data_IF_370802363875
#
_entry.id   IF_370802363875
#
_cell.length_a   1.000
_cell.length_b   1.000
_cell.length_c   1.000
_cell.angle_alpha   90.00
_cell.angle_beta   90.00
_cell.angle_gamma   90.00
#
_symmetry.space_group_name_H-M   'P 1'
#
loop_
_entity.id
_entity.type
_entity.pdbx_description
1 polymer ?
#
# COMPACT_ATOMS: atom_id res chain seq x y z
N UNK A 1 58.24 41.34 38.74
CA UNK A 1 57.32 40.62 38.04
C UNK A 1 57.26 39.61 37.02
N UNK A 2 57.55 38.48 36.96
CA UNK A 2 57.71 37.67 35.97
C UNK A 2 57.73 37.61 34.50
N UNK A 3 58.06 38.11 33.68
CA UNK A 3 57.63 38.04 31.89
C UNK A 3 57.34 36.92 31.75
N UNK A 4 57.73 35.33 32.33
CA UNK A 4 56.99 33.89 31.91
C UNK A 4 55.99 34.09 32.94
N UNK A 5 55.20 35.04 33.44
CA UNK A 5 54.07 34.83 33.96
C UNK A 5 53.27 35.65 33.08
N UNK A 6 53.97 37.08 32.96
CA UNK A 6 52.78 37.76 31.71
C UNK A 6 52.41 36.57 30.19
N UNK A 7 53.68 36.10 30.20
CA UNK A 7 53.35 35.72 28.29
C UNK A 7 52.41 34.37 28.91
N UNK A 8 52.19 33.27 29.68
CA UNK A 8 51.69 32.68 30.30
C UNK A 8 50.11 32.98 30.32
N UNK A 9 49.87 34.38 30.93
CA UNK A 9 48.58 34.59 31.26
C UNK A 9 48.06 35.62 29.81
N UNK A 10 48.84 35.80 28.99
CA UNK A 10 48.20 36.36 27.42
C UNK A 10 48.20 35.25 26.74
N UNK A 11 48.95 33.96 26.84
CA UNK A 11 48.23 32.75 25.94
C UNK A 11 47.07 32.35 26.32
N UNK A 12 46.85 32.22 27.81
CA UNK A 12 45.30 32.00 28.41
C UNK A 12 44.59 32.80 27.61
N UNK A 13 44.29 33.90 27.90
CA UNK A 13 43.37 35.09 27.37
C UNK A 13 43.27 34.83 25.79
N UNK A 14 44.11 34.43 25.00
CA UNK A 14 43.92 34.02 23.54
C UNK A 14 43.16 32.89 23.43
N UNK A 15 43.44 31.97 24.34
CA UNK A 15 42.93 30.46 24.01
C UNK A 15 40.93 31.08 24.78
N UNK A 16 40.91 31.43 25.52
CA UNK A 16 39.26 31.49 26.20
C UNK A 16 39.21 33.07 24.60
N UNK A 17 39.60 33.67 24.51
CA UNK A 17 39.49 34.75 23.55
C UNK A 17 38.95 33.52 21.91
N UNK A 18 39.64 32.46 21.12
CA UNK A 18 39.24 31.75 20.72
C UNK A 18 38.29 30.92 20.75
N UNK A 19 37.67 30.40 21.70
CA UNK A 19 36.96 29.44 22.31
C UNK A 19 35.32 30.21 22.33
N UNK A 20 35.34 31.54 22.22
CA UNK A 20 33.95 32.32 22.56
C UNK A 20 33.34 32.51 20.93
N UNK A 21 34.28 32.54 19.70
CA UNK A 21 34.18 33.00 18.15
C UNK A 21 33.37 31.54 17.40
N UNK A 22 33.61 30.29 18.45
CA UNK A 22 32.57 29.44 17.74
C UNK A 22 31.51 29.03 18.75
N UNK A 23 30.78 30.51 17.92
CA UNK A 23 29.15 30.36 17.91
C UNK A 23 28.55 29.87 16.45
N UNK A 24 29.16 28.65 16.12
CA UNK A 24 28.53 27.76 15.05
C UNK A 24 27.03 28.26 14.87
N UNK A 25 26.96 29.49 13.94
CA UNK A 25 25.26 29.71 14.29
C UNK A 25 24.59 28.82 13.29
N UNK A 26 24.32 28.08 13.08
CA UNK A 26 23.21 26.97 12.44
C UNK A 26 21.91 28.09 12.14
N UNK A 27 22.60 28.43 11.21
CA UNK A 27 21.81 29.01 10.27
C UNK A 27 20.70 27.45 9.60
N UNK A 28 19.67 27.94 10.18
CA UNK A 28 18.37 27.44 9.61
C UNK A 28 18.37 27.81 8.40
N UNK A 29 19.02 26.40 7.38
CA UNK A 29 18.57 26.36 6.04
C UNK A 29 17.32 26.37 5.95
N UNK A 30 16.29 27.51 5.97
CA UNK A 30 14.86 27.31 5.20
C UNK A 30 14.95 26.67 3.83
N UNK A 31 14.95 25.37 3.46
CA UNK A 31 14.81 24.86 3.13
C UNK A 31 12.96 24.67 3.53
N UNK A 32 12.60 25.84 2.74
CA UNK A 32 10.77 25.42 2.55
C UNK A 32 10.69 24.24 2.38
N UNK A 33 10.72 23.26 3.10
CA UNK A 33 10.38 21.97 2.56
C UNK A 33 9.33 22.01 1.27
N UNK A 34 9.37 21.84 0.41
CA UNK A 34 8.58 21.67 -0.79
C UNK A 34 7.40 21.13 -0.38
N UNK A 35 6.10 21.95 0.28
CA UNK A 35 4.92 20.99 0.72
C UNK A 35 5.04 20.13 -0.79
N UNK A 36 5.00 18.43 -0.38
CA UNK A 36 4.85 17.49 -1.69
C UNK A 36 3.61 18.02 -1.94
N UNK A 37 3.14 19.04 -2.89
CA UNK A 37 1.34 18.86 -3.23
C UNK A 37 0.82 17.79 -3.73
N UNK A 38 -0.28 16.87 -2.41
CA UNK A 38 -0.41 15.79 -2.53
C UNK A 38 -1.23 15.33 -3.79
N UNK A 39 -0.92 14.49 -5.02
CA UNK A 39 -1.53 14.19 -6.26
C UNK A 39 -3.00 13.65 -5.80
N UNK A 40 -4.07 14.38 -6.12
CA UNK A 40 -5.18 13.85 -6.03
C UNK A 40 -5.54 12.72 -6.85
N UNK A 41 -5.52 11.63 -7.02
CA UNK A 41 -5.96 10.86 -7.99
C UNK A 41 -7.26 10.95 -8.70
N UNK A 42 -7.55 10.57 -9.73
CA UNK A 42 -8.51 10.58 -10.42
C UNK A 42 -9.94 9.73 -10.34
N UNK A 43 -10.97 10.37 -10.31
CA UNK A 43 -12.01 9.49 -10.29
C UNK A 43 -12.24 8.57 -11.24
N UNK A 44 -12.94 7.27 -11.32
CA UNK A 44 -13.36 6.24 -12.41
C UNK A 44 -13.75 6.67 -13.70
N UNK A 45 -13.57 6.49 -14.98
CA UNK A 45 -13.05 6.90 -16.12
C UNK A 45 -14.13 6.28 -17.28
N UNK A 46 -14.26 6.47 -18.26
CA UNK A 46 -14.71 5.52 -19.34
C UNK A 46 -14.18 5.14 -20.48
N UNK A 47 -12.38 5.64 -20.35
CA UNK A 47 -11.80 5.12 -21.36
C UNK A 47 -10.69 4.43 -20.57
N UNK A 48 -10.45 3.03 -21.38
CA UNK A 48 -9.22 2.29 -20.64
C UNK A 48 -7.99 2.50 -20.81
N UNK A 49 -6.88 1.92 -19.89
CA UNK A 49 -5.35 2.22 -20.14
C UNK A 49 -4.72 2.32 -21.56
N UNK A 50 -5.05 1.46 -22.32
CA UNK A 50 -4.62 1.50 -23.38
C UNK A 50 -5.24 2.72 -24.43
N UNK A 51 -6.66 3.43 -24.18
CA UNK A 51 -7.26 4.38 -25.27
C UNK A 51 -6.51 5.85 -24.68
N UNK A 52 -6.13 5.56 -23.32
CA UNK A 52 -5.36 6.89 -22.39
C UNK A 52 -3.58 7.12 -23.02
N UNK A 53 -3.06 5.75 -23.58
CA UNK A 53 -1.40 5.38 -23.67
C UNK A 53 -0.78 5.33 -22.65
N UNK A 54 -1.97 4.16 -21.65
CA UNK A 54 -0.86 4.67 -20.01
C UNK A 54 0.05 2.94 -19.75
N UNK A 55 -0.14 2.27 -21.05
CA UNK A 55 0.41 0.93 -20.53
C UNK A 55 1.93 1.11 -21.56
N UNK A 56 2.57 1.31 -20.74
CA UNK A 56 4.23 2.02 -20.53
C UNK A 56 4.86 1.13 -19.78
N UNK A 57 6.47 0.68 -20.66
CA UNK A 57 7.47 0.24 -19.88
C UNK A 57 8.16 0.84 -18.92
N UNK A 58 7.64 2.48 -18.83
CA UNK A 58 8.80 3.31 -17.98
C UNK A 58 7.78 4.06 -17.24
N UNK A 59 6.84 3.87 -16.62
CA UNK A 59 5.38 4.78 -15.72
C UNK A 59 6.41 5.69 -14.86
N UNK A 60 5.92 6.73 -14.72
CA UNK A 60 6.00 7.84 -13.89
C UNK A 60 5.20 8.01 -12.61
N UNK A 61 5.98 8.23 -11.53
CA UNK A 61 5.24 7.75 -10.07
C UNK A 61 3.96 8.51 -9.85
N UNK A 62 4.33 9.98 -10.68
CA UNK A 62 3.22 11.24 -10.79
C UNK A 62 1.64 10.52 -11.70
N UNK A 63 2.54 9.77 -12.55
CA UNK A 63 1.30 9.08 -13.33
C UNK A 63 0.69 8.04 -12.70
N UNK A 64 0.94 7.33 -11.98
CA UNK A 64 0.68 6.46 -11.20
C UNK A 64 -0.54 6.44 -9.90
N UNK A 65 0.04 7.53 -9.00
CA UNK A 65 -0.69 8.09 -8.55
C UNK A 65 -1.78 8.88 -8.58
N UNK A 66 -1.87 9.61 -9.96
CA UNK A 66 -2.43 10.13 -10.21
C UNK A 66 -3.66 9.20 -11.30
N UNK A 67 -3.57 7.83 -11.78
CA UNK A 67 -4.61 7.00 -12.59
C UNK A 67 -4.80 6.19 -11.80
N UNK A 68 -4.06 5.67 -10.97
CA UNK A 68 -4.40 4.52 -10.43
C UNK A 68 -5.93 3.92 -9.90
N UNK A 69 -6.85 4.88 -9.70
CA UNK A 69 -8.24 5.23 -9.12
C UNK A 69 -8.91 5.22 -10.30
N UNK A 70 -8.56 5.38 -11.61
CA UNK A 70 -9.30 5.73 -12.84
C UNK A 70 -9.30 4.51 -13.21
N UNK A 71 -10.37 3.30 -12.84
CA UNK A 71 -10.54 2.02 -13.56
C UNK A 71 -12.04 2.69 -14.07
N UNK A 72 -12.08 2.17 -15.57
CA UNK A 72 -12.94 2.56 -16.45
C UNK A 72 -14.29 1.39 -16.15
N UNK A 73 -15.57 2.29 -15.86
CA UNK A 73 -16.97 1.89 -15.54
C UNK A 73 -17.68 0.94 -16.14
N UNK A 74 -17.53 1.31 -17.33
CA UNK A 74 -18.30 0.52 -18.66
C UNK A 74 -18.06 -0.72 -18.64
N UNK A 75 -16.81 -1.24 -18.74
CA UNK A 75 -16.29 -2.48 -19.18
C UNK A 75 -15.86 -3.54 -17.22
N UNK A 76 -16.65 -3.13 -16.19
CA UNK A 76 -16.67 -3.34 -15.07
C UNK A 76 -16.93 -4.70 -15.32
N UNK A 77 -18.28 -5.34 -15.69
CA UNK A 77 -18.66 -6.06 -15.99
C UNK A 77 -17.89 -7.17 -17.57
N UNK A 78 -16.68 -6.71 -18.06
CA UNK A 78 -16.06 -7.19 -19.48
C UNK A 78 -14.96 -8.07 -18.94
N UNK A 79 -14.77 -9.15 -19.84
CA UNK A 79 -13.94 -9.96 -19.41
C UNK A 79 -12.73 -9.95 -20.53
N UNK A 80 -11.52 -9.32 -20.53
CA UNK A 80 -10.92 -9.25 -21.63
C UNK A 80 -9.78 -10.01 -21.37
N UNK A 81 -10.03 -11.29 -20.65
CA UNK A 81 -8.87 -12.48 -20.55
C UNK A 81 -9.61 -13.95 -20.85
N UNK A 82 -9.19 -14.47 -21.69
CA UNK A 82 -10.18 -15.78 -21.70
C UNK A 82 -9.60 -17.18 -20.92
N UNK A 83 -8.20 -17.04 -20.11
CA UNK A 83 -7.83 -18.27 -19.52
C UNK A 83 -8.38 -17.84 -18.02
N UNK A 84 -8.40 -18.87 -16.64
CA UNK A 84 -8.58 -19.21 -15.74
C UNK A 84 -8.53 -18.05 -14.56
N UNK A 85 -8.81 -17.15 -14.18
CA UNK A 85 -8.42 -15.89 -13.19
C UNK A 85 -8.89 -16.25 -11.84
N UNK A 86 -8.22 -16.62 -10.82
CA UNK A 86 -8.50 -16.51 -9.38
C UNK A 86 -8.04 -15.28 -8.70
N UNK A 87 -8.97 -14.96 -7.37
CA UNK A 87 -8.48 -13.83 -7.16
C UNK A 87 -9.01 -14.65 -5.22
N UNK A 88 -7.52 -13.79 -4.78
CA UNK A 88 -7.91 -14.08 -3.11
C UNK A 88 -8.62 -12.74 -2.47
N UNK A 89 -8.86 -13.34 -1.76
CA UNK A 89 -9.84 -12.39 -0.75
C UNK A 89 -9.94 -12.52 0.60
N UNK A 90 -9.05 -11.79 1.35
CA UNK A 90 -8.88 -11.89 3.18
C UNK A 90 -9.37 -11.04 3.92
N UNK A 91 -9.67 -11.11 5.20
CA UNK A 91 -10.68 -10.37 6.07
C UNK A 91 -9.22 -9.51 6.42
N UNK A 92 -8.34 -9.42 7.00
CA UNK A 92 -7.95 -7.95 7.02
C UNK A 92 -7.42 -6.93 6.20
N UNK A 93 -7.72 -7.27 4.58
CA UNK A 93 -8.05 -6.26 3.47
C UNK A 93 -9.35 -6.45 3.20
N UNK A 94 -10.78 -5.64 4.20
CA UNK A 94 -11.70 -5.27 3.40
C UNK A 94 -11.92 -5.02 2.50
N UNK A 95 -11.39 -4.17 1.63
CA UNK A 95 -11.52 -3.81 0.02
C UNK A 95 -11.47 -4.65 -0.53
N UNK A 96 -10.90 -5.49 -0.49
CA UNK A 96 -10.51 -7.16 -1.47
C UNK A 96 -12.33 -7.55 -1.63
N UNK A 97 -13.50 -7.29 -0.31
CA UNK A 97 -14.30 -7.96 -0.93
C UNK A 97 -15.50 -6.47 -1.58
N UNK A 98 -15.06 -5.72 -1.62
CA UNK A 98 -15.48 -4.53 -2.73
C UNK A 98 -15.37 -4.69 -4.20
N UNK A 99 -13.69 -5.23 -4.40
CA UNK A 99 -13.48 -5.22 -5.36
C UNK A 99 -13.84 -6.51 -5.90
N UNK A 100 -13.91 -7.75 -5.37
CA UNK A 100 -14.67 -9.22 -6.08
C UNK A 100 -15.66 -8.69 -6.30
N UNK A 101 -16.82 -7.65 -5.72
CA UNK A 101 -17.88 -7.39 -6.00
C UNK A 101 -17.99 -6.23 -7.24
N UNK A 102 -17.41 -5.59 -7.59
CA UNK A 102 -17.34 -4.26 -8.39
C UNK A 102 -16.68 -5.08 -9.74
N UNK A 103 -15.77 -6.09 -9.74
CA UNK A 103 -15.46 -6.50 -10.51
C UNK A 103 -15.53 -8.67 -10.80
N UNK A 104 -17.00 -8.66 -10.75
CA UNK A 104 -17.02 -10.00 -10.35
C UNK A 104 -17.33 -11.26 -11.58
N UNK A 105 -16.98 -10.06 -12.89
CA UNK A 105 -17.71 -10.98 -14.03
C UNK A 105 -15.91 -11.48 -14.44
N UNK A 106 -15.08 -10.41 -14.32
CA UNK A 106 -14.04 -10.78 -14.63
C UNK A 106 -13.21 -11.29 -14.04
N UNK A 107 -13.53 -12.16 -12.93
CA UNK A 107 -12.96 -13.44 -11.88
C UNK A 107 -14.03 -15.12 -12.15
N UNK A 108 -13.26 -15.97 -12.48
CA UNK A 108 -13.33 -17.70 -12.70
C UNK A 108 -13.89 -18.04 -11.32
N UNK A 109 -12.87 -17.97 -10.42
CA UNK A 109 -12.60 -17.99 -8.63
C UNK A 109 -12.56 -16.92 -8.06
N UNK A 110 -12.60 -17.54 -6.97
CA UNK A 110 -12.26 -16.66 -5.31
C UNK A 110 -12.30 -17.51 -4.54
N UNK A 111 -11.02 -17.22 -3.87
CA UNK A 111 -10.81 -18.13 -3.23
C UNK A 111 -10.76 -17.07 -1.80
N UNK A 112 -11.90 -16.82 -1.23
CA UNK A 112 -11.40 -16.23 0.59
C UNK A 112 -10.85 -17.01 1.58
N UNK A 113 -9.93 -16.32 2.26
CA UNK A 113 -8.84 -17.05 3.13
C UNK A 113 -9.31 -17.09 4.42
N UNK A 114 -10.34 -17.54 5.06
CA UNK A 114 -10.91 -18.05 6.17
C UNK A 114 -10.60 -19.09 6.67
N UNK A 115 -10.48 -20.15 6.08
CA UNK A 115 -10.20 -21.49 7.02
C UNK A 115 -8.56 -22.10 7.09
N UNK A 116 -8.58 -22.68 8.14
CA UNK A 116 -7.10 -23.32 8.74
C UNK A 116 -7.74 -24.89 9.21
N UNK A 117 -6.96 -26.06 8.61
CA UNK A 117 -6.82 -27.06 9.07
C UNK A 117 -6.16 -27.36 10.11
N UNK A 118 -6.27 -27.68 11.68
CA UNK A 118 -5.51 -27.76 12.52
C UNK A 118 -5.53 -28.99 13.21
N UNK A 119 -4.08 -29.87 13.25
CA UNK A 119 -4.17 -31.26 13.63
C UNK A 119 -4.33 -30.76 15.27
N UNK A 120 -5.18 -32.08 16.09
CA UNK A 120 -5.48 -32.18 17.29
C UNK A 120 -4.52 -32.84 18.17
N UNK A 121 -4.83 -32.85 18.90
CA UNK A 121 -3.51 -33.21 20.03
C UNK A 121 -3.38 -34.85 20.09
N UNK A 122 -4.50 -35.57 19.30
CA UNK A 122 -4.48 -36.63 19.45
C UNK A 122 -3.69 -37.63 17.67
N UNK A 123 -3.34 -36.71 17.07
CA UNK A 123 -2.30 -36.69 15.97
C UNK A 123 -3.10 -37.52 14.95
N UNK A 124 -4.44 -37.87 15.25
CA UNK A 124 -5.17 -38.45 14.27
C UNK A 124 -6.75 -37.91 13.56
N UNK A 125 -6.79 -36.27 14.41
CA UNK A 125 -8.32 -36.21 13.40
C UNK A 125 -7.64 -34.74 13.28
N UNK A 126 -8.44 -33.99 12.40
CA UNK A 126 -8.13 -32.28 12.20
C UNK A 126 -9.16 -31.80 12.43
N UNK A 127 -9.38 -30.68 12.89
CA UNK A 127 -10.52 -29.71 12.85
C UNK A 127 -9.72 -28.09 11.61
N UNK A 128 -11.60 -28.45 11.56
CA UNK A 128 -11.36 -26.68 10.28
C UNK A 128 -11.58 -25.58 11.05
N UNK A 129 -10.49 -24.90 11.50
CA UNK A 129 -10.95 -23.33 12.05
C UNK A 129 -11.34 -22.29 11.24
N UNK A 130 -11.57 -21.31 11.65
CA UNK A 130 -11.89 -19.86 10.96
C UNK A 130 -13.66 -20.21 10.45
N UNK A 131 -14.17 -20.66 10.28
CA UNK A 131 -15.66 -21.29 9.84
C UNK A 131 -16.52 -19.60 10.01
N UNK A 132 -16.26 -18.85 11.09
CA UNK A 132 -17.06 -17.74 11.74
C UNK A 132 -16.75 -16.36 11.38
N UNK A 133 -15.61 -16.70 10.20
CA UNK A 133 -15.02 -15.35 9.25
C UNK A 133 -16.38 -15.62 7.78
N UNK A 134 -16.81 -16.91 7.68
CA UNK A 134 -17.40 -16.95 6.24
C UNK A 134 -18.95 -16.28 6.40
N UNK A 135 -18.09 -15.28 5.28
CA UNK A 135 -19.88 -14.32 4.98
C UNK A 135 -20.48 -14.63 3.60
N UNK A 136 -21.90 -15.40 4.23
CA UNK A 136 -22.62 -15.92 3.25
C UNK A 136 -23.32 -14.85 2.23
N UNK A 137 -23.24 -13.86 3.13
CA UNK A 137 -24.26 -12.25 2.45
C UNK A 137 -23.26 -11.75 1.13
N UNK A 138 -22.21 -11.73 1.44
CA UNK A 138 -21.07 -11.55 0.24
C UNK A 138 -21.09 -12.46 -0.31
N UNK A 139 -20.90 -14.23 -0.44
CA UNK A 139 -20.64 -14.94 -1.91
C UNK A 139 -21.91 -14.70 -1.98
N UNK A 140 -23.08 -14.48 -2.00
CA UNK A 140 -24.76 -14.31 -2.59
C UNK A 140 -24.65 -13.53 -3.55
N UNK A 141 -24.18 -12.53 -2.69
CA UNK A 141 -24.08 -10.76 -3.49
C UNK A 141 -23.11 -11.14 -4.95
N UNK A 142 -22.06 -11.86 -4.71
CA UNK A 142 -20.85 -12.12 -5.47
C UNK A 142 -21.81 -13.03 -6.92
N UNK A 143 -22.17 -13.95 -6.47
CA UNK A 143 -23.04 -15.30 -7.29
C UNK A 143 -24.00 -14.19 -7.98
N UNK A 144 -25.41 -13.45 -7.45
CA UNK A 144 -26.00 -12.65 -8.21
C UNK A 144 -25.34 -12.12 -8.73
N UNK A 145 -23.79 -11.48 -8.69
CA UNK A 145 -23.39 -10.38 -10.26
C UNK A 145 -22.47 -11.29 -10.70
N UNK A 146 -22.18 -12.17 -10.67
CA UNK A 146 -21.28 -13.85 -11.76
C UNK A 146 -22.20 -15.32 -11.01
N UNK A 147 -23.24 -15.42 -11.89
CA UNK A 147 -23.82 -17.19 -11.57
C UNK A 147 -22.41 -17.97 -11.78
N UNK A 148 -22.04 -17.89 -12.74
CA UNK A 148 -20.70 -18.67 -13.17
C UNK A 148 -19.53 -18.88 -12.35
N UNK A 149 -19.69 -18.11 -11.36
CA UNK A 149 -18.12 -17.98 -10.19
C UNK A 149 -18.27 -18.95 -9.47
N UNK A 150 -17.45 -19.31 -9.31
CA UNK A 150 -16.49 -20.49 -8.58
C UNK A 150 -15.85 -19.68 -6.78
N UNK A 151 -16.71 -19.83 -5.83
CA UNK A 151 -16.25 -19.79 -4.70
C UNK A 151 -15.19 -20.68 -3.76
N UNK A 152 -13.95 -20.85 -3.93
CA UNK A 152 -13.49 -22.01 -2.92
C UNK A 152 -12.78 -21.51 -2.46
N UNK A 153 -12.90 -21.66 -1.25
CA UNK A 153 -11.85 -20.96 0.03
C UNK A 153 -10.68 -21.53 0.59
N UNK A 154 -9.85 -20.98 0.61
CA UNK A 154 -8.52 -21.67 0.66
C UNK A 154 -8.08 -21.72 1.98
N UNK A 155 -8.06 -22.59 2.56
CA UNK A 155 -7.49 -23.82 3.77
C UNK A 155 -6.20 -23.78 3.37
N UNK A 156 -5.64 -22.90 4.45
CA UNK A 156 -4.45 -22.71 5.37
C UNK A 156 -4.00 -24.30 6.24
#
# INVERSE_FOLDING_TARGET
MNLKCLLLNCMTIIVIAQHHQCLATLSQSSRTSKTKSQVEPKAPVNESLADRNLIVTNPKVKEVLLEHNAYNLETTSVRNFNGTVLGYVTPWNSRGYDIAKLFAMKFTHLAPVWLQAKLNDDEETITIEGTHDIDFKWMQTVRELNPDIKIVPRII
#
